data_IF_002301318849
#
_entry.id   IF_002301318849
#
_cell.length_a   1.000
_cell.length_b   1.000
_cell.length_c   1.000
_cell.angle_alpha   90.00
_cell.angle_beta   90.00
_cell.angle_gamma   90.00
#
_symmetry.space_group_name_H-M   'P 1'
#
loop_
_entity.id
_entity.type
_entity.pdbx_description
1 polymer ?
#
# COMPACT_ATOMS: atom_id res chain seq x y z
N UNK A 1 6.62 4.46 -52.61
CA UNK A 1 5.91 4.39 -51.54
C UNK A 1 6.04 3.47 -50.82
N UNK A 2 6.32 3.84 -49.34
CA UNK A 2 7.22 3.46 -47.94
C UNK A 2 6.84 3.51 -47.35
N UNK A 3 4.89 4.40 -47.28
CA UNK A 3 4.43 5.05 -45.98
C UNK A 3 3.61 4.29 -45.68
N UNK A 4 2.92 3.63 -46.52
CA UNK A 4 1.95 2.19 -46.40
C UNK A 4 1.37 1.87 -45.01
N UNK A 5 2.79 0.91 -44.37
CA UNK A 5 3.02 0.49 -43.74
C UNK A 5 2.88 1.12 -42.56
N UNK A 6 3.49 2.00 -42.04
CA UNK A 6 3.41 2.95 -40.70
C UNK A 6 1.87 3.26 -40.59
N UNK A 7 0.87 3.43 -41.76
CA UNK A 7 -0.39 3.91 -41.56
C UNK A 7 -1.14 2.31 -41.04
N UNK A 8 -0.63 1.14 -41.69
CA UNK A 8 -1.86 0.75 -40.66
C UNK A 8 -1.36 -0.16 -39.90
N UNK A 9 0.10 0.05 -38.85
CA UNK A 9 0.48 -0.07 -37.79
C UNK A 9 -0.66 1.01 -36.90
N UNK A 10 -0.52 1.86 -37.47
CA UNK A 10 -1.63 3.21 -36.33
C UNK A 10 -2.83 2.66 -36.53
N UNK A 11 -3.51 2.16 -37.43
CA UNK A 11 -4.56 1.69 -37.42
C UNK A 11 -4.67 0.07 -37.06
N UNK A 12 -3.77 -0.26 -36.76
CA UNK A 12 -4.02 -2.05 -35.83
C UNK A 12 -3.82 -1.07 -34.67
N UNK A 13 -3.11 -0.36 -33.98
CA UNK A 13 -2.88 0.51 -32.61
C UNK A 13 -4.39 0.59 -31.68
N UNK A 14 -5.15 1.56 -32.81
CA UNK A 14 -6.34 2.22 -32.80
C UNK A 14 -7.21 1.18 -32.30
N UNK A 15 -7.23 -0.25 -33.05
CA UNK A 15 -8.38 -1.19 -32.96
C UNK A 15 -7.93 -1.91 -32.02
N UNK A 16 -6.43 -2.28 -31.70
CA UNK A 16 -6.04 -2.79 -30.37
C UNK A 16 -6.63 -1.96 -29.06
N UNK A 17 -6.42 -0.36 -29.22
CA UNK A 17 -6.80 0.03 -28.10
C UNK A 17 -8.74 0.11 -28.09
N UNK A 18 -9.30 -0.06 -28.88
CA UNK A 18 -10.52 0.20 -28.80
C UNK A 18 -11.10 -1.42 -28.23
N UNK A 19 -10.47 -2.48 -28.80
CA UNK A 19 -10.79 -3.76 -28.00
C UNK A 19 -10.10 -4.43 -26.44
N UNK A 20 -9.22 -3.91 -26.51
CA UNK A 20 -7.92 -4.10 -25.25
C UNK A 20 -8.22 -2.55 -24.28
N UNK A 21 -8.33 -1.28 -24.66
CA UNK A 21 -8.20 -0.25 -23.78
C UNK A 21 -8.58 -0.22 -22.55
N UNK A 22 -9.39 -0.74 -21.99
CA UNK A 22 -9.42 -1.02 -20.77
C UNK A 22 -8.66 -1.72 -19.52
N UNK A 23 -8.00 -2.87 -20.15
CA UNK A 23 -7.05 -3.82 -20.24
C UNK A 23 -5.71 -3.26 -20.17
N UNK A 24 -5.86 -2.40 -20.84
CA UNK A 24 -4.08 -1.63 -21.29
C UNK A 24 -4.20 -0.69 -19.80
N UNK A 25 -5.04 0.50 -19.81
CA UNK A 25 -5.58 1.18 -19.24
C UNK A 25 -5.72 1.03 -17.53
N UNK A 26 -5.89 0.00 -17.52
CA UNK A 26 -6.62 -0.87 -16.11
C UNK A 26 -4.52 -1.16 -15.72
N UNK A 27 -4.01 -2.00 -16.31
CA UNK A 27 -2.24 -1.96 -16.41
C UNK A 27 -1.56 -0.94 -15.87
N UNK A 28 -1.58 -0.10 -16.47
CA UNK A 28 -0.86 1.40 -16.63
C UNK A 28 -1.46 2.03 -15.15
N UNK A 29 -2.80 2.40 -15.23
CA UNK A 29 -3.40 2.24 -13.59
C UNK A 29 -2.43 1.97 -12.56
N UNK A 30 -2.57 0.54 -12.76
CA UNK A 30 -2.06 -0.42 -11.63
C UNK A 30 -0.78 0.09 -11.19
N UNK A 31 -0.03 -0.16 -12.31
CA UNK A 31 1.49 0.10 -12.55
C UNK A 31 1.76 1.47 -11.56
N UNK A 32 0.98 2.29 -11.75
CA UNK A 32 1.56 3.61 -11.55
C UNK A 32 1.05 4.22 -9.95
N UNK A 33 -0.32 2.95 -9.69
CA UNK A 33 -0.78 2.86 -8.45
C UNK A 33 0.25 2.23 -7.38
N UNK A 34 0.23 1.21 -7.75
CA UNK A 34 1.54 0.59 -7.13
C UNK A 34 2.87 1.45 -6.68
N UNK A 35 3.78 2.15 -8.08
CA UNK A 35 4.56 3.22 -7.58
C UNK A 35 4.09 4.13 -6.59
N UNK A 36 3.02 4.98 -7.18
CA UNK A 36 2.89 5.69 -5.80
C UNK A 36 2.32 5.03 -4.49
N UNK A 37 2.17 4.00 -4.72
CA UNK A 37 1.73 3.09 -3.23
C UNK A 37 3.03 2.32 -2.54
N UNK A 38 3.79 2.67 -2.86
CA UNK A 38 5.22 2.01 -2.37
C UNK A 38 6.17 3.30 -1.69
N UNK A 39 6.01 4.60 -2.86
CA UNK A 39 6.45 5.73 -2.56
C UNK A 39 5.74 6.35 -1.43
N UNK A 40 4.76 6.43 -1.09
CA UNK A 40 3.57 7.00 -0.42
C UNK A 40 4.01 6.25 1.25
N UNK A 41 4.03 4.92 0.98
CA UNK A 41 4.22 3.87 2.22
C UNK A 41 5.67 4.00 3.21
N UNK A 42 6.56 4.36 1.73
CA UNK A 42 8.28 4.55 2.06
C UNK A 42 7.98 5.72 2.97
N UNK A 43 7.34 6.90 2.48
CA UNK A 43 7.67 8.15 3.09
C UNK A 43 6.73 8.21 4.71
N UNK A 44 5.69 7.24 4.64
CA UNK A 44 5.05 6.77 5.77
C UNK A 44 6.24 6.27 6.98
N UNK A 45 6.69 5.17 6.56
CA UNK A 45 7.66 4.11 7.66
C UNK A 45 8.40 5.01 7.82
N UNK A 46 9.38 6.16 7.06
CA UNK A 46 10.11 6.95 7.76
C UNK A 46 9.83 8.10 8.47
N UNK A 47 8.53 8.69 8.25
CA UNK A 47 7.81 9.72 9.29
C UNK A 47 7.37 9.14 10.74
N UNK A 48 7.09 7.70 10.73
CA UNK A 48 6.70 7.22 12.02
C UNK A 48 8.37 6.75 12.65
N UNK A 49 9.08 6.34 11.92
CA UNK A 49 10.74 6.06 12.53
C UNK A 49 11.51 7.42 12.97
N UNK A 50 11.14 8.42 12.58
CA UNK A 50 12.07 9.80 12.91
C UNK A 50 10.80 10.47 14.05
N UNK A 51 9.56 10.13 14.29
CA UNK A 51 8.65 10.12 15.34
C UNK A 51 8.96 9.61 16.05
N UNK A 52 9.03 8.16 15.98
CA UNK A 52 9.29 7.30 17.43
C UNK A 52 11.06 7.80 18.20
N UNK A 53 12.22 8.12 17.38
CA UNK A 53 13.14 8.68 17.29
C UNK A 53 13.27 10.09 18.20
N UNK A 54 12.22 10.67 17.41
CA UNK A 54 12.22 11.94 18.30
C UNK A 54 11.49 11.88 19.53
N UNK A 55 10.49 11.49 19.99
CA UNK A 55 9.38 11.06 21.25
C UNK A 55 10.42 10.12 22.28
N UNK A 56 11.64 9.50 21.69
CA UNK A 56 12.66 9.19 23.28
C UNK A 56 13.60 9.61 23.30
N UNK A 57 13.98 10.81 22.89
CA UNK A 57 15.52 11.40 22.68
C UNK A 57 14.62 13.00 23.45
N UNK A 58 13.53 13.34 23.04
CA UNK A 58 12.83 14.25 24.10
C UNK A 58 12.14 14.16 25.30
N UNK A 59 12.50 12.83 25.69
CA UNK A 59 11.55 12.39 27.14
C UNK A 59 13.11 12.23 28.05
N UNK A 60 14.12 13.08 27.21
CA UNK A 60 15.83 12.45 27.86
C UNK A 60 16.67 10.95 27.56
N UNK A 61 15.83 10.31 26.49
CA UNK A 61 16.66 8.46 26.18
C UNK A 61 17.60 8.66 25.26
N UNK A 62 18.32 7.54 25.87
CA UNK A 62 19.92 7.50 25.09
C UNK A 62 19.47 7.09 23.33
N UNK A 63 20.46 8.00 22.64
CA UNK A 63 20.19 7.65 21.19
C UNK A 63 20.04 6.24 20.93
N UNK A 64 20.63 5.42 21.85
CA UNK A 64 21.07 4.06 21.62
C UNK A 64 19.35 3.36 21.65
N UNK A 65 18.60 3.71 22.37
CA UNK A 65 17.03 3.21 22.95
C UNK A 65 16.46 3.94 22.01
N UNK A 66 16.69 5.17 21.30
CA UNK A 66 16.00 5.99 20.63
C UNK A 66 15.83 5.25 19.23
N UNK A 67 17.37 4.73 18.41
CA UNK A 67 17.21 4.04 17.43
C UNK A 67 16.65 2.76 17.62
N UNK A 68 16.43 1.72 18.58
CA UNK A 68 16.42 0.51 19.33
C UNK A 68 14.74 0.79 18.58
N UNK A 69 14.11 1.76 19.65
CA UNK A 69 12.71 2.08 19.40
C UNK A 69 11.99 2.15 18.37
N UNK A 70 12.89 3.18 17.40
CA UNK A 70 12.84 3.16 16.14
C UNK A 70 12.87 2.33 14.82
N UNK A 71 13.77 1.40 14.95
CA UNK A 71 13.80 0.40 14.16
C UNK A 71 12.41 -1.35 14.48
N UNK A 72 12.17 -1.06 15.87
CA UNK A 72 11.04 -1.38 16.57
C UNK A 72 10.03 -0.70 15.74
N UNK A 73 9.53 0.43 15.46
CA UNK A 73 8.42 0.95 15.24
C UNK A 73 7.98 0.88 13.89
N UNK A 74 9.25 0.51 12.80
CA UNK A 74 9.64 0.73 11.79
C UNK A 74 9.24 -1.31 11.20
N UNK A 75 9.59 -2.10 12.16
CA UNK A 75 9.17 -3.55 11.94
C UNK A 75 7.58 -3.74 12.21
N UNK A 76 7.19 -3.00 13.19
CA UNK A 76 5.77 -2.84 13.42
C UNK A 76 4.68 -2.12 12.26
N UNK A 77 5.12 -1.17 11.77
CA UNK A 77 4.54 -0.94 10.82
C UNK A 77 5.22 -1.84 9.46
N UNK A 78 5.54 -2.87 9.48
CA UNK A 78 5.70 -3.86 7.97
C UNK A 78 4.55 -5.03 8.35
N UNK A 79 3.82 -4.57 9.88
CA UNK A 79 2.72 -5.35 10.41
C UNK A 79 1.24 -4.89 10.20
N UNK A 80 1.29 -3.49 9.64
CA UNK A 80 0.02 -2.55 9.44
C UNK A 80 -0.75 -3.48 8.66
N UNK A 81 -0.50 -3.92 7.47
CA UNK A 81 -1.14 -4.40 6.65
C UNK A 81 -2.07 -5.89 7.17
N UNK A 82 -1.76 -6.16 8.31
CA UNK A 82 -2.39 -7.19 8.95
C UNK A 82 -3.98 -7.18 9.33
N UNK A 83 -3.75 -5.29 10.24
CA UNK A 83 -4.84 -4.63 10.81
C UNK A 83 -6.35 -5.18 9.95
N UNK A 84 -6.23 -4.96 8.75
CA UNK A 84 -7.80 -4.86 8.23
C UNK A 84 -8.14 -6.23 8.10
N UNK A 85 -7.51 -7.64 8.32
CA UNK A 85 -7.84 -9.30 8.21
C UNK A 85 -8.05 -9.21 10.00
N UNK A 86 -7.43 -8.46 10.82
CA UNK A 86 -7.33 -8.31 12.13
C UNK A 86 -9.12 -7.81 12.68
N UNK A 87 -9.55 -6.75 11.80
CA UNK A 87 -10.97 -6.43 12.07
C UNK A 87 -11.82 -7.20 11.16
N UNK A 88 -11.53 -7.29 10.27
CA UNK A 88 -12.44 -8.55 9.57
C UNK A 88 -12.70 -10.01 10.09
N UNK A 89 -11.94 -10.81 10.96
CA UNK A 89 -11.64 -11.49 11.84
C UNK A 89 -12.41 -11.28 13.21
N UNK A 90 -12.16 -10.05 13.32
CA UNK A 90 -12.87 -9.55 15.11
C UNK A 90 -14.50 -9.42 14.51
N UNK A 91 -14.96 -8.81 13.13
CA UNK A 91 -16.56 -8.03 12.68
C UNK A 91 -17.12 -10.00 12.52
N UNK A 92 -16.51 -10.66 11.68
CA UNK A 92 -16.90 -12.36 11.82
C UNK A 92 -16.96 -12.78 13.33
N UNK A 93 -15.80 -12.91 14.34
CA UNK A 93 -16.39 -13.67 15.31
C UNK A 93 -17.42 -12.92 16.51
N UNK A 94 -17.76 -11.54 16.20
CA UNK A 94 -18.92 -10.69 16.72
C UNK A 94 -20.29 -11.26 15.91
N UNK A 95 -20.27 -11.76 14.67
CA UNK A 95 -21.33 -12.12 14.09
C UNK A 95 -21.75 -13.31 14.35
N UNK A 96 -20.84 -14.09 14.96
CA UNK A 96 -20.93 -15.86 14.85
C UNK A 96 -21.28 -15.73 16.52
N UNK A 97 -20.41 -14.74 17.15
CA UNK A 97 -20.86 -15.16 18.46
C UNK A 97 -21.86 -14.96 19.49
N UNK A 98 -22.76 -16.14 19.73
CA UNK A 98 -23.69 -16.75 20.44
C UNK A 98 -24.30 -15.18 21.49
N UNK A 99 -25.16 -14.26 21.36
CA UNK A 99 -25.23 -13.77 22.55
C UNK A 99 -25.35 -14.05 23.86
N UNK A 100 -24.72 -13.80 24.65
CA UNK A 100 -24.75 -14.74 25.56
C UNK A 100 -26.09 -13.85 26.36
N UNK A 101 -27.15 -15.15 27.30
CA UNK A 101 -28.71 -14.99 27.06
C UNK A 101 -27.94 -14.42 28.50
N UNK A 102 -28.66 -12.98 28.32
CA UNK A 102 -29.03 -12.48 29.83
C UNK A 102 -30.03 -13.17 30.65
N UNK A 103 -29.09 -13.70 31.90
CA UNK A 103 -29.55 -14.48 33.12
C UNK A 103 -30.34 -13.08 33.99
#
# INVERSE_FOLDING_TARGET
MKSSHKFWWIVAAVIGLMLFGDEILGALAEIVGTIIGIGVSGLVMIAIAIGAFVLVTMIGGSIALALLVAAGATLFTLFSWLWPFILLAAIIYFMVRKRPKAV
#
